data_IF_401601275493
#
_entry.id   IF_401601275493
#
_cell.length_a   1.000
_cell.length_b   1.000
_cell.length_c   1.000
_cell.angle_alpha   90.00
_cell.angle_beta   90.00
_cell.angle_gamma   90.00
#
_symmetry.space_group_name_H-M   'P 1'
#
loop_
_entity.id
_entity.type
_entity.pdbx_description
1 polymer ?
#
# COMPACT_ATOMS: atom_id res chain seq x y z
N UNK A 1 -0.68 -12.16 -6.72
CA UNK A 1 -1.49 -11.11 -5.53
C UNK A 1 -2.36 -10.12 -6.71
N UNK A 2 -3.55 -10.11 -5.75
CA UNK A 2 -4.33 -9.02 -6.45
C UNK A 2 -4.95 -8.02 -5.90
N UNK A 3 -5.37 -6.97 -6.73
CA UNK A 3 -5.40 -5.72 -6.64
C UNK A 3 -5.98 -5.37 -4.74
N UNK A 4 -6.78 -6.13 -4.38
CA UNK A 4 -7.64 -5.87 -2.88
C UNK A 4 -6.38 -6.57 -1.76
N UNK A 5 -5.68 -7.84 -2.17
CA UNK A 5 -4.91 -8.23 -1.15
C UNK A 5 -3.61 -6.62 -0.77
N UNK A 6 -3.22 -6.19 -1.92
CA UNK A 6 -2.35 -5.35 -1.87
C UNK A 6 -2.85 -3.59 -1.00
N UNK A 7 -4.18 -3.79 -1.62
CA UNK A 7 -4.50 -2.76 -0.69
C UNK A 7 -4.76 -2.64 0.82
N UNK A 8 -5.03 -3.84 0.97
CA UNK A 8 -5.25 -4.57 2.59
C UNK A 8 -4.26 -4.53 3.05
N UNK A 9 -2.90 -4.96 2.79
CA UNK A 9 -1.56 -5.25 2.86
C UNK A 9 -0.83 -3.69 3.22
N UNK A 10 -1.28 -2.76 2.62
CA UNK A 10 -1.02 -1.31 2.77
C UNK A 10 -1.73 -0.81 3.99
N UNK A 11 -2.97 -1.19 3.65
CA UNK A 11 -3.87 -0.74 5.00
C UNK A 11 -3.45 -1.09 6.59
N UNK A 12 -3.16 -2.36 6.15
CA UNK A 12 -2.51 -3.20 7.57
C UNK A 12 -1.60 -2.33 8.25
N UNK A 13 -0.45 -2.25 7.11
CA UNK A 13 0.64 -1.86 7.38
C UNK A 13 0.88 0.13 8.09
N UNK A 14 -0.20 0.97 7.53
CA UNK A 14 -0.24 2.31 8.18
C UNK A 14 -1.13 1.85 8.72
N UNK A 15 -2.40 1.06 9.76
CA UNK A 15 -2.92 0.57 10.69
C UNK A 15 -2.03 0.57 12.24
N UNK A 16 -0.56 -0.48 11.32
CA UNK A 16 0.37 -1.17 12.68
C UNK A 16 1.42 -0.17 13.14
N UNK A 17 1.21 1.12 11.69
CA UNK A 17 2.19 2.21 12.29
C UNK A 17 2.63 2.95 13.79
N UNK A 18 1.39 2.06 14.65
CA UNK A 18 1.72 2.47 15.95
C UNK A 18 2.21 1.48 16.72
N UNK A 19 3.01 0.43 16.23
CA UNK A 19 3.78 -0.35 16.40
C UNK A 19 5.11 -0.73 16.03
N UNK A 20 5.98 0.00 16.24
CA UNK A 20 7.90 -0.21 16.43
C UNK A 20 8.13 -1.86 15.76
N UNK A 21 8.60 -1.80 14.84
CA UNK A 21 8.99 -2.99 14.63
C UNK A 21 10.49 -2.66 13.16
N UNK A 22 11.72 -3.04 14.22
CA UNK A 22 12.81 -2.82 13.32
C UNK A 22 13.39 -3.74 12.36
N UNK A 23 12.59 -4.90 11.82
CA UNK A 23 12.95 -5.82 10.80
C UNK A 23 12.69 -5.94 9.92
N UNK A 24 12.07 -5.20 8.92
CA UNK A 24 10.78 -5.47 7.90
C UNK A 24 11.66 -4.78 6.38
N UNK A 25 11.82 -5.33 5.81
CA UNK A 25 11.51 -4.93 4.59
C UNK A 25 10.68 -4.00 3.95
N UNK A 26 10.96 -2.68 3.62
CA UNK A 26 9.94 -1.43 3.23
C UNK A 26 9.11 -1.91 1.97
N UNK A 27 7.80 -1.43 2.17
CA UNK A 27 7.30 -2.16 1.33
C UNK A 27 7.83 -1.79 0.07
N UNK A 28 7.90 -0.20 -0.13
CA UNK A 28 9.13 0.33 -0.95
C UNK A 28 9.68 -0.70 -1.74
N UNK A 29 10.75 -1.43 -0.95
CA UNK A 29 11.48 -2.09 -1.27
C UNK A 29 10.85 -3.40 -2.17
N UNK A 30 9.91 -4.30 -1.65
CA UNK A 30 9.43 -5.51 -2.19
C UNK A 30 8.85 -4.75 -3.57
N UNK A 31 8.03 -3.39 -3.69
CA UNK A 31 7.29 -3.33 -4.36
C UNK A 31 8.46 -2.85 -5.40
N UNK A 32 9.56 -2.08 -5.48
CA UNK A 32 10.22 -2.01 -6.59
C UNK A 32 11.16 -3.18 -7.05
N UNK A 33 11.25 -3.97 -6.11
CA UNK A 33 11.47 -5.15 -6.52
C UNK A 33 10.88 -6.32 -7.90
N UNK A 34 9.50 -5.60 -7.24
CA UNK A 34 8.39 -6.75 -8.16
C UNK A 34 8.10 -5.90 -9.23
N UNK A 35 7.79 -5.93 -11.01
CA UNK A 35 7.49 -5.30 -11.76
C UNK A 35 6.03 -5.56 -11.62
N UNK A 36 5.32 -6.88 -11.17
CA UNK A 36 3.95 -6.81 -10.99
C UNK A 36 3.42 -5.87 -9.81
N UNK A 37 4.05 -5.72 -8.80
CA UNK A 37 3.45 -4.88 -7.79
C UNK A 37 3.60 -3.82 -7.84
N UNK A 38 4.57 -3.25 -8.99
CA UNK A 38 4.58 -1.50 -8.94
C UNK A 38 3.53 -1.13 -10.10
N UNK A 39 2.79 -2.23 -11.27
CA UNK A 39 1.90 -2.09 -11.84
C UNK A 39 0.48 -2.39 -11.05
N UNK A 40 0.63 -2.81 -10.12
CA UNK A 40 -0.80 -2.76 -9.45
C UNK A 40 -0.92 -1.69 -8.54
N UNK A 41 0.39 -1.01 -8.23
CA UNK A 41 0.12 0.44 -7.41
C UNK A 41 -0.37 1.48 -8.11
N UNK A 42 0.57 1.59 -9.59
CA UNK A 42 0.55 2.10 -10.17
C UNK A 42 -1.81 2.54 -10.88
N UNK A 43 -1.65 1.18 -11.08
CA UNK A 43 -3.19 1.49 -11.46
C UNK A 43 -3.82 1.51 -10.30
N UNK A 44 -3.87 1.35 -8.74
CA UNK A 44 -4.34 2.04 -7.91
C UNK A 44 -4.32 3.26 -7.32
N UNK A 45 -3.20 3.62 -7.80
CA UNK A 45 -2.34 5.43 -7.78
C UNK A 45 -3.60 6.21 -8.87
N UNK A 46 -3.83 5.32 -9.99
CA UNK A 46 -4.39 6.14 -11.09
C UNK A 46 -6.25 6.09 -10.98
N UNK A 47 -6.24 5.05 -10.01
CA UNK A 47 -7.64 4.85 -9.59
C UNK A 47 -7.88 5.61 -8.09
N UNK A 48 -6.99 6.88 -7.63
CA UNK A 48 -7.15 7.73 -6.50
C UNK A 48 -6.80 6.97 -5.21
N UNK A 49 -6.53 5.78 -4.98
CA UNK A 49 -6.68 4.55 -3.70
C UNK A 49 -5.28 4.90 -3.19
N UNK A 50 -4.73 4.94 -3.81
CA UNK A 50 -2.65 5.31 -3.27
C UNK A 50 -2.52 6.67 -3.47
N UNK A 51 -1.37 6.86 -2.76
CA UNK A 51 -0.25 8.36 -3.18
C UNK A 51 0.45 8.19 -2.50
N UNK A 52 2.06 8.73 -2.86
CA UNK A 52 3.39 9.08 -2.44
C UNK A 52 3.08 10.24 -1.72
N UNK A 53 3.30 9.98 -0.26
CA UNK A 53 3.91 11.22 0.69
C UNK A 53 4.77 11.07 1.31
N UNK A 54 6.03 11.92 1.20
CA UNK A 54 7.47 11.08 1.90
C UNK A 54 8.04 10.59 1.61
N UNK A 55 8.24 9.86 0.09
CA UNK A 55 8.40 8.87 -0.52
C UNK A 55 7.92 7.53 -0.04
N UNK A 56 6.67 7.32 0.56
CA UNK A 56 6.02 5.96 1.16
C UNK A 56 5.28 6.55 0.85
N UNK A 57 4.05 4.69 0.63
CA UNK A 57 3.55 4.43 -0.18
C UNK A 57 1.70 4.50 0.88
N UNK A 58 0.94 5.66 0.62
CA UNK A 58 -0.10 5.69 1.75
C UNK A 58 -1.67 5.80 0.79
N UNK A 59 -2.55 4.95 1.58
CA UNK A 59 -3.47 4.85 1.32
C UNK A 59 -4.65 6.53 0.99
N UNK A 60 -4.91 6.52 0.12
CA UNK A 60 -5.90 7.99 -0.02
C UNK A 60 -7.26 7.41 1.32
N UNK A 61 -7.95 8.50 1.67
CA UNK A 61 -9.10 8.64 2.29
C UNK A 61 -10.43 7.50 1.71
N UNK A 62 -10.60 7.28 0.36
CA UNK A 62 -11.11 6.22 -0.43
C UNK A 62 -10.37 4.83 -0.55
N UNK A 63 -9.12 5.01 -0.65
CA UNK A 63 -8.37 3.68 -0.38
C UNK A 63 -8.50 3.26 0.79
N UNK A 64 -8.79 3.79 2.04
CA UNK A 64 -9.04 3.22 3.15
C UNK A 64 -10.56 2.64 3.31
N UNK A 65 -11.47 3.70 2.56
CA UNK A 65 -12.28 3.03 2.96
C UNK A 65 -12.67 1.57 1.93
N UNK A 66 -12.07 1.62 1.23
CA UNK A 66 -12.55 0.11 0.08
C UNK A 66 -11.71 -1.01 1.01
N UNK A 67 -10.62 -0.60 1.59
CA UNK A 67 -9.65 -1.75 2.24
C UNK A 67 -10.64 -2.25 3.26
N UNK A 68 -11.50 -1.57 4.02
CA UNK A 68 -12.30 -1.55 4.89
C UNK A 68 -13.46 -2.66 4.70
N UNK A 69 -13.99 -2.67 3.29
CA UNK A 69 -15.31 -2.99 2.89
C UNK A 69 -14.97 -4.48 1.75
N UNK A 70 -13.86 -4.09 1.34
CA UNK A 70 -13.72 -5.12 0.43
C UNK A 70 -12.87 -6.51 1.08
#
# INVERSE_FOLDING_TARGET
MDKITLLKMIYEKESAVNQVDDQNISLEDLISGDRKLRKLISDLQSEQLVQYTNSKITLTNMGKYLAKIL
#
